data_IF_832522109308
#
_entry.id   IF_832522109308
#
_cell.length_a   1.000
_cell.length_b   1.000
_cell.length_c   1.000
_cell.angle_alpha   90.00
_cell.angle_beta   90.00
_cell.angle_gamma   90.00
#
_symmetry.space_group_name_H-M   'P 1'
#
loop_
_entity.id
_entity.type
_entity.pdbx_description
1 polymer ?
#
# COMPACT_ATOMS: atom_id res chain seq x y z
N UNK A 1 -17.83 4.09 -6.85
CA UNK A 1 -16.37 2.98 -6.93
C UNK A 1 -16.60 2.13 -8.30
N UNK A 2 -16.65 2.49 -9.10
CA UNK A 2 -16.24 0.95 -10.35
C UNK A 2 -14.97 0.58 -10.42
N UNK A 3 -15.20 -0.91 -9.78
CA UNK A 3 -14.26 -2.04 -9.83
C UNK A 3 -14.52 -2.85 -11.15
N UNK A 4 -13.04 -3.08 -11.58
CA UNK A 4 -13.69 -4.37 -12.91
C UNK A 4 -14.83 -5.49 -12.51
N UNK A 5 -15.77 -5.64 -13.08
CA UNK A 5 -17.05 -6.43 -13.12
C UNK A 5 -15.94 -8.09 -13.54
N UNK A 6 -15.90 -8.92 -12.53
CA UNK A 6 -15.80 -10.41 -12.72
C UNK A 6 -17.47 -10.94 -13.36
N UNK A 7 -17.08 -11.34 -14.17
CA UNK A 7 -17.54 -12.77 -14.94
C UNK A 7 -17.44 -13.89 -14.21
N UNK A 8 -17.47 -14.56 -12.93
CA UNK A 8 -17.33 -15.23 -12.40
C UNK A 8 -18.79 -15.97 -11.76
N UNK A 9 -18.62 -17.13 -12.45
CA UNK A 9 -20.09 -18.50 -12.73
C UNK A 9 -20.60 -18.25 -11.84
N UNK A 10 -20.04 -17.83 -10.13
CA UNK A 10 -20.91 -18.09 -8.83
C UNK A 10 -21.11 -16.95 -7.95
N UNK A 11 -20.80 -15.70 -8.21
CA UNK A 11 -21.09 -14.48 -8.05
C UNK A 11 -20.34 -13.89 -7.09
N UNK A 12 -19.80 -14.67 -6.05
CA UNK A 12 -18.43 -14.15 -4.82
C UNK A 12 -18.00 -13.41 -4.66
N UNK A 13 -17.48 -13.02 -5.68
CA UNK A 13 -16.67 -12.00 -6.10
C UNK A 13 -17.25 -10.50 -6.31
N UNK A 14 -18.37 -10.24 -7.00
CA UNK A 14 -19.00 -9.48 -7.16
C UNK A 14 -20.26 -9.04 -5.40
N UNK A 15 -20.51 -9.89 -4.97
CA UNK A 15 -20.73 -9.93 -3.37
C UNK A 15 -19.30 -9.03 -2.13
N UNK A 16 -17.84 -9.48 -2.61
CA UNK A 16 -16.76 -8.96 -2.14
C UNK A 16 -16.77 -7.18 -2.19
N UNK A 17 -16.63 -7.46 -3.79
CA UNK A 17 -16.97 -5.44 -4.03
C UNK A 17 -17.40 -4.99 -3.66
N UNK A 18 -18.85 -5.35 -3.50
CA UNK A 18 -20.14 -4.76 -2.68
C UNK A 18 -19.85 -4.75 -0.95
N UNK A 19 -18.70 -5.41 -0.20
CA UNK A 19 -18.50 -5.22 1.01
C UNK A 19 -17.51 -4.66 1.06
N UNK A 20 -16.98 -4.21 0.17
CA UNK A 20 -15.55 -2.89 0.28
C UNK A 20 -16.46 -1.46 0.75
N UNK A 21 -15.77 -1.05 1.45
CA UNK A 21 -15.71 0.34 1.82
C UNK A 21 -15.44 1.28 1.03
N UNK A 22 -16.55 2.31 0.47
CA UNK A 22 -15.93 3.32 -0.23
C UNK A 22 -14.86 4.02 0.03
N UNK A 23 -14.24 4.38 -1.07
CA UNK A 23 -12.76 5.16 -1.17
C UNK A 23 -13.03 6.60 -1.33
N UNK A 24 -12.77 7.41 -1.03
CA UNK A 24 -12.74 8.87 -1.85
C UNK A 24 -12.10 8.89 -3.17
N UNK A 25 -12.84 9.28 -4.16
CA UNK A 25 -12.79 9.50 -5.20
C UNK A 25 -11.56 10.93 -5.68
N UNK A 26 -11.69 11.63 -4.70
CA UNK A 26 -10.55 12.50 -5.26
C UNK A 26 -9.12 12.20 -4.82
N UNK A 27 -9.05 11.20 -3.75
CA UNK A 27 -7.85 10.21 -4.12
C UNK A 27 -7.50 9.77 -4.97
N UNK A 28 -8.50 8.29 -5.54
CA UNK A 28 -8.72 7.68 -7.04
C UNK A 28 -7.93 8.95 -7.94
N UNK A 29 -8.46 9.55 -8.07
CA UNK A 29 -8.25 10.82 -8.73
C UNK A 29 -6.92 11.40 -8.79
N UNK A 30 -6.34 11.64 -7.76
CA UNK A 30 -4.79 11.73 -7.75
C UNK A 30 -3.63 11.18 -7.89
N UNK A 31 -4.19 9.79 -7.18
CA UNK A 31 -3.50 8.87 -7.74
C UNK A 31 -3.19 8.31 -9.58
N UNK A 32 -4.81 8.84 -10.33
CA UNK A 32 -4.17 8.40 -11.28
C UNK A 32 -4.00 9.49 -12.50
N UNK A 33 -4.14 10.92 -11.74
CA UNK A 33 -2.75 11.80 -12.10
C UNK A 33 -1.45 11.26 -11.86
N UNK A 34 -1.09 10.92 -10.86
CA UNK A 34 0.57 10.67 -10.77
C UNK A 34 0.92 9.46 -11.57
N UNK A 35 -0.11 8.61 -11.68
CA UNK A 35 0.15 7.64 -12.36
C UNK A 35 0.00 7.89 -14.42
N UNK A 36 -0.22 8.72 -14.79
CA UNK A 36 -0.04 8.99 -16.07
C UNK A 36 1.07 9.89 -16.11
N UNK A 37 1.76 10.90 -15.33
CA UNK A 37 2.69 11.89 -14.92
C UNK A 37 3.98 10.93 -14.65
N UNK A 38 3.62 9.35 -14.34
CA UNK A 38 4.84 8.69 -14.06
C UNK A 38 5.53 8.37 -14.94
N UNK A 39 6.61 9.04 -15.31
CA UNK A 39 7.41 8.47 -16.01
C UNK A 39 8.62 6.98 -15.94
N UNK A 40 8.69 5.79 -16.62
CA UNK A 40 8.95 5.10 -16.70
C UNK A 40 10.52 5.15 -16.13
N UNK A 41 11.18 5.95 -16.17
CA UNK A 41 12.33 6.22 -15.09
C UNK A 41 12.18 6.41 -13.94
N UNK A 42 10.82 6.56 -13.31
CA UNK A 42 11.24 6.90 -12.04
C UNK A 42 11.40 5.51 -11.15
N UNK A 43 12.31 5.67 -10.12
CA UNK A 43 12.20 4.60 -9.89
C UNK A 43 10.58 4.53 -8.23
N UNK A 44 10.60 3.20 -7.71
CA UNK A 44 9.76 3.34 -6.93
C UNK A 44 9.66 4.02 -5.37
N UNK A 45 11.49 4.18 -5.12
CA UNK A 45 11.67 4.89 -4.24
C UNK A 45 11.54 6.51 -4.16
N UNK A 46 11.64 7.09 -5.14
CA UNK A 46 10.86 8.06 -5.95
C UNK A 46 9.28 8.31 -5.63
N UNK A 47 8.72 7.60 -6.64
CA UNK A 47 7.22 7.75 -6.26
C UNK A 47 6.58 7.67 -4.86
N UNK A 48 7.39 6.81 -4.53
CA UNK A 48 6.73 6.78 -3.10
C UNK A 48 7.20 8.38 -2.07
N UNK A 49 8.33 8.83 -2.48
CA UNK A 49 8.46 10.16 -1.73
C UNK A 49 7.44 11.16 -2.46
N UNK A 50 6.91 10.91 -3.19
CA UNK A 50 6.27 12.12 -3.86
C UNK A 50 4.44 11.58 -3.28
N UNK A 51 4.51 10.72 -3.02
CA UNK A 51 3.23 9.68 -2.23
C UNK A 51 3.04 10.40 -0.84
N UNK A 52 4.24 10.32 -0.02
CA UNK A 52 4.69 10.86 1.10
C UNK A 52 5.19 12.53 0.88
N UNK A 53 5.07 13.27 0.29
CA UNK A 53 5.42 14.25 -0.37
C UNK A 53 4.99 15.41 0.97
N UNK A 54 5.54 16.24 2.54
CA UNK A 54 5.07 17.14 2.80
C UNK A 54 4.90 18.72 2.66
N UNK A 55 4.49 19.47 2.58
CA UNK A 55 4.38 20.69 2.64
C UNK A 55 4.90 21.34 3.60
N UNK A 56 5.32 21.12 4.89
CA UNK A 56 5.84 21.57 6.15
C UNK A 56 7.76 21.38 5.99
N UNK A 57 8.03 22.04 6.48
CA UNK A 57 9.76 22.01 6.86
C UNK A 57 9.94 21.37 8.19
N UNK A 58 11.12 20.15 7.97
CA UNK A 58 11.31 19.21 9.29
C UNK A 58 12.33 19.88 10.09
N UNK A 59 12.45 20.70 9.94
CA UNK A 59 13.73 21.68 10.57
C UNK A 59 13.78 21.96 12.00
N UNK A 60 14.59 21.94 13.14
CA UNK A 60 14.76 22.39 14.42
C UNK A 60 13.45 21.88 15.29
N UNK A 61 13.94 20.23 15.21
CA UNK A 61 12.88 20.26 15.72
C UNK A 61 13.69 18.90 17.48
N UNK A 62 15.25 19.14 17.22
CA UNK A 62 15.78 18.26 17.85
C UNK A 62 15.76 18.53 19.81
N UNK A 63 15.62 19.34 20.00
CA UNK A 63 15.06 19.95 21.54
C UNK A 63 13.70 19.14 22.13
N UNK A 64 12.88 19.40 20.83
CA UNK A 64 11.86 18.84 21.45
C UNK A 64 11.32 17.46 21.45
N UNK A 65 12.27 17.02 20.47
CA UNK A 65 12.63 15.53 20.85
C UNK A 65 13.22 14.92 21.85
N UNK A 66 14.30 15.39 22.47
CA UNK A 66 14.87 14.83 22.89
C UNK A 66 13.92 15.68 24.68
N UNK A 67 13.55 16.30 25.04
CA UNK A 67 12.51 16.68 25.82
C UNK A 67 11.41 15.59 25.78
N UNK A 68 10.70 15.10 24.64
CA UNK A 68 9.64 14.03 25.17
C UNK A 68 10.30 12.91 25.39
N UNK A 69 11.88 12.00 24.74
CA UNK A 69 12.35 10.96 25.00
C UNK A 69 12.52 10.98 26.99
N UNK A 70 13.02 12.59 27.54
CA UNK A 70 13.59 12.72 28.72
C UNK A 70 12.24 12.30 29.32
N UNK A 71 10.68 12.85 28.85
CA UNK A 71 9.53 12.56 29.59
C UNK A 71 8.62 11.33 29.78
N UNK A 72 9.09 10.85 28.73
CA UNK A 72 9.01 9.28 28.49
C UNK A 72 9.84 8.44 29.29
N UNK A 73 10.94 8.63 29.41
CA UNK A 73 11.80 7.82 29.94
C UNK A 73 11.24 7.85 31.57
N UNK A 74 11.48 8.75 32.27
CA UNK A 74 11.19 9.27 33.41
C UNK A 74 9.71 9.17 34.31
N UNK A 75 8.44 9.76 33.16
CA UNK A 75 7.36 9.21 33.54
C UNK A 75 6.49 7.74 33.31
N UNK A 76 7.09 6.96 31.89
CA UNK A 76 6.45 6.04 31.58
C UNK A 76 7.63 4.87 31.59
N UNK A 77 8.85 5.11 31.75
CA UNK A 77 9.93 4.21 31.50
C UNK A 77 9.52 2.87 32.02
N UNK A 78 8.89 2.36 32.98
CA UNK A 78 8.23 1.11 33.50
C UNK A 78 7.47 0.58 33.10
N UNK A 79 6.43 1.19 31.79
CA UNK A 79 5.31 1.17 31.38
C UNK A 79 5.48 0.53 29.98
N UNK A 80 6.44 1.24 29.13
CA UNK A 80 6.81 1.51 27.98
C UNK A 80 8.54 0.94 27.81
N UNK A 81 8.40 0.09 26.30
CA UNK A 81 9.69 0.40 25.43
C UNK A 81 9.81 0.82 24.37
N UNK A 82 10.96 1.45 24.49
CA UNK A 82 11.63 2.83 23.44
C UNK A 82 12.79 1.41 22.65
N UNK A 83 12.42 1.64 21.01
CA UNK A 83 13.23 1.34 20.54
C UNK A 83 13.64 2.40 18.59
N UNK A 84 14.43 2.48 18.91
CA UNK A 84 15.13 2.99 17.30
C UNK A 84 14.79 1.94 16.25
N UNK A 85 14.12 2.56 15.54
CA UNK A 85 13.82 2.00 14.05
C UNK A 85 14.94 2.87 13.15
N UNK A 86 15.94 2.57 12.53
CA UNK A 86 17.37 2.97 12.49
C UNK A 86 17.62 4.72 12.64
N UNK A 87 17.41 5.46 11.46
CA UNK A 87 17.98 7.00 11.56
C UNK A 87 16.64 7.51 11.82
N UNK A 88 15.36 7.09 11.62
CA UNK A 88 13.98 7.78 10.81
C UNK A 88 13.01 7.49 11.59
N UNK A 89 12.64 6.69 12.49
CA UNK A 89 11.41 6.20 13.37
C UNK A 89 12.03 5.64 14.73
N UNK A 90 11.17 6.64 15.76
CA UNK A 90 11.22 5.82 17.56
C UNK A 90 10.22 5.36 17.70
N UNK A 91 10.05 3.56 17.67
CA UNK A 91 9.13 3.20 18.35
C UNK A 91 8.59 3.32 20.10
N UNK A 92 7.74 3.30 19.98
CA UNK A 92 6.78 3.15 21.53
C UNK A 92 6.54 2.06 21.37
N UNK A 93 5.93 0.77 22.35
CA UNK A 93 5.69 0.04 22.31
C UNK A 93 5.04 -0.23 24.10
N UNK A 94 3.65 -0.49 23.90
CA UNK A 94 2.70 -0.62 25.19
C UNK A 94 2.61 -1.91 25.26
N UNK A 95 2.37 -2.76 26.47
CA UNK A 95 1.51 -3.93 26.81
C UNK A 95 1.70 -5.12 25.38
N UNK A 96 2.67 -4.97 24.58
CA UNK A 96 2.18 -5.62 23.29
C UNK A 96 2.59 -6.94 23.73
N UNK A 97 2.73 -7.70 24.51
CA UNK A 97 3.04 -9.09 25.05
C UNK A 97 0.96 -9.40 24.67
N UNK A 98 0.01 -8.70 24.52
CA UNK A 98 -1.39 -8.45 24.44
C UNK A 98 -2.41 -8.26 22.86
N UNK A 99 -0.91 -7.65 22.20
CA UNK A 99 -1.36 -7.38 20.86
C UNK A 99 -1.60 -8.43 20.05
N UNK A 100 -2.51 -8.41 19.48
CA UNK A 100 -3.17 -10.03 18.33
C UNK A 100 -2.63 -9.41 17.23
N UNK A 101 -2.62 -10.00 15.90
CA UNK A 101 -1.67 -9.71 14.83
C UNK A 101 -2.16 -8.38 14.02
N UNK A 102 -1.80 -7.68 13.83
CA UNK A 102 -1.38 -6.16 13.39
C UNK A 102 -2.76 -5.95 12.45
N UNK A 103 -3.83 -5.64 12.81
CA UNK A 103 -4.98 -5.36 11.95
C UNK A 103 -5.16 -3.99 10.86
N UNK A 104 -4.72 -3.08 11.83
CA UNK A 104 -4.65 -1.77 11.12
C UNK A 104 -4.05 -0.95 11.26
N UNK A 105 -3.58 0.21 10.31
CA UNK A 105 -2.61 1.25 10.88
C UNK A 105 -3.82 2.48 10.94
N UNK A 106 -2.77 3.59 12.04
CA UNK A 106 -3.84 4.99 12.25
C UNK A 106 -2.57 5.82 11.44
N UNK A 107 -2.70 6.90 10.65
CA UNK A 107 -1.67 7.65 10.75
C UNK A 107 -2.06 9.32 11.26
N UNK A 108 -1.20 9.82 11.94
CA UNK A 108 -1.20 10.95 12.12
C UNK A 108 -0.36 12.36 11.44
N UNK A 109 -0.66 13.07 10.74
CA UNK A 109 0.49 13.84 9.63
C UNK A 109 0.44 15.25 10.57
N UNK A 110 0.40 15.72 11.60
CA UNK A 110 0.62 17.11 11.73
C UNK A 110 1.51 18.09 11.43
N UNK A 111 1.57 19.47 12.18
CA UNK A 111 2.94 20.08 11.83
C UNK A 111 3.71 19.31 12.42
N UNK A 112 5.09 19.35 12.14
CA UNK A 112 6.13 19.07 12.70
C UNK A 112 6.40 19.53 14.15
N UNK A 113 6.14 20.80 14.37
CA UNK A 113 6.24 21.33 15.79
C UNK A 113 5.17 20.97 16.63
N UNK A 114 4.12 20.06 16.51
CA UNK A 114 3.58 19.45 17.13
C UNK A 114 3.04 18.53 17.58
N UNK A 115 4.14 17.42 16.68
CA UNK A 115 3.95 15.73 16.80
C UNK A 115 4.33 15.16 18.22
N UNK A 116 5.71 15.75 18.67
CA UNK A 116 5.74 15.07 19.73
C UNK A 116 5.26 15.56 21.25
N UNK A 117 3.93 16.45 21.17
CA UNK A 117 3.19 16.63 21.94
C UNK A 117 1.82 15.71 21.79
N UNK A 118 1.48 15.91 20.57
CA UNK A 118 0.63 13.99 20.21
C UNK A 118 1.51 12.98 20.59
N UNK A 119 2.77 13.15 20.37
CA UNK A 119 2.75 11.91 20.90
C UNK A 119 2.83 11.32 22.59
N UNK A 120 3.60 12.37 23.19
CA UNK A 120 3.50 12.30 24.57
C UNK A 120 1.67 12.00 24.75
N UNK A 121 0.73 12.79 24.32
CA UNK A 121 -0.48 12.57 24.96
C UNK A 121 -1.30 11.16 24.01
N UNK A 122 -0.45 10.88 23.46
CA UNK A 122 -0.82 9.48 22.66
C UNK A 122 -0.36 8.51 23.79
N UNK A 123 1.12 8.77 24.60
CA UNK A 123 0.92 7.81 25.39
C UNK A 123 0.65 7.91 26.45
N UNK A 124 0.11 8.78 27.19
CA UNK A 124 -0.65 9.25 28.23
C UNK A 124 -2.08 8.60 28.32
N UNK A 125 -2.77 8.31 26.98
CA UNK A 125 -3.66 7.91 27.03
C UNK A 125 -3.97 6.43 26.84
N UNK A 126 -2.67 5.98 26.51
CA UNK A 126 -2.41 4.54 26.08
C UNK A 126 -1.99 4.20 27.39
N UNK A 127 -1.32 4.10 28.10
CA UNK A 127 -0.95 4.16 29.31
C UNK A 127 -1.89 3.82 30.42
N UNK A 128 -2.46 4.77 30.28
CA UNK A 128 -3.80 5.02 31.30
C UNK A 128 -4.45 3.87 31.31
N UNK A 129 -5.17 3.86 29.76
CA UNK A 129 -5.88 2.25 29.74
C UNK A 129 -5.46 1.23 29.61
N UNK A 130 -3.82 0.75 30.04
CA UNK A 130 -3.09 -0.37 29.62
C UNK A 130 -3.42 -0.97 28.52
N UNK A 131 -3.61 -0.10 27.38
CA UNK A 131 -3.87 -0.12 25.83
C UNK A 131 -2.62 -1.19 24.88
N UNK A 132 -3.14 -2.73 24.50
CA UNK A 132 -1.60 -3.13 23.87
C UNK A 132 -1.63 -2.46 22.29
N UNK A 133 -0.45 -1.87 22.51
CA UNK A 133 -0.55 -0.59 21.36
C UNK A 133 0.81 -0.58 20.93
N UNK A 134 1.42 -0.61 19.51
CA UNK A 134 3.20 0.05 19.31
C UNK A 134 2.52 1.15 18.24
N UNK A 135 3.48 2.07 18.57
CA UNK A 135 3.15 3.42 17.14
C UNK A 135 4.75 3.41 17.49
N UNK A 136 4.84 4.43 16.17
CA UNK A 136 6.34 5.13 15.59
C UNK A 136 5.96 6.55 15.55
N UNK A 137 7.05 7.65 15.79
CA UNK A 137 7.20 8.71 15.44
C UNK A 137 8.53 9.02 14.91
N UNK A 138 8.39 10.00 13.80
CA UNK A 138 9.13 10.12 12.86
C UNK A 138 10.49 10.61 13.79
N UNK A 139 11.94 10.50 13.34
CA UNK A 139 13.19 11.19 14.48
C UNK A 139 13.55 12.81 13.42
N UNK A 140 14.05 13.74 14.23
CA UNK A 140 14.67 14.63 13.53
C UNK A 140 15.72 14.72 11.89
N UNK A 141 16.25 13.33 12.19
CA UNK A 141 16.99 12.80 11.22
C UNK A 141 16.23 12.18 10.05
N UNK A 142 14.99 12.26 10.01
CA UNK A 142 14.55 11.48 8.45
C UNK A 142 14.24 12.43 7.49
N UNK A 143 14.24 11.96 6.25
CA UNK A 143 13.73 12.25 5.09
C UNK A 143 12.46 13.22 5.41
N UNK A 144 11.84 14.11 5.22
CA UNK A 144 11.14 14.95 4.66
C UNK A 144 9.89 14.06 4.66
N UNK A 145 9.08 13.66 5.21
CA UNK A 145 7.62 12.81 4.54
C UNK A 145 6.49 13.47 5.76
N UNK A 146 5.41 12.79 5.33
CA UNK A 146 4.09 13.36 6.07
C UNK A 146 3.93 12.13 6.99
N UNK A 147 4.22 11.01 6.63
CA UNK A 147 4.37 9.56 7.99
C UNK A 147 4.61 9.73 9.04
N UNK A 148 4.57 10.87 10.12
CA UNK A 148 4.71 11.25 10.92
C UNK A 148 4.69 10.59 12.86
N UNK A 149 3.54 10.44 12.56
CA UNK A 149 2.85 9.44 13.63
C UNK A 149 2.65 7.61 12.97
N UNK A 150 2.79 6.83 13.59
CA UNK A 150 1.44 5.41 12.87
C UNK A 150 1.50 4.61 13.68
N UNK A 151 0.36 4.81 13.85
CA UNK A 151 -0.24 3.70 14.94
C UNK A 151 -0.67 2.50 14.58
N UNK A 152 -0.05 1.40 15.46
CA UNK A 152 -0.05 -0.39 14.44
C UNK A 152 -1.10 -0.53 15.88
N UNK A 153 -2.90 -1.12 15.35
CA UNK A 153 -3.72 -1.92 16.29
C UNK A 153 -3.74 -3.47 15.78
N UNK A 154 -4.27 -4.31 16.89
CA UNK A 154 -4.95 -5.32 16.58
C UNK A 154 -6.31 -4.90 15.83
N UNK A 155 -7.32 -6.28 15.70
CA UNK A 155 -8.82 -6.59 15.17
C UNK A 155 -9.36 -5.56 16.72
N UNK A 156 -8.93 -6.41 17.68
CA UNK A 156 -10.07 -6.89 18.98
C UNK A 156 -9.69 -4.94 19.90
N UNK A 157 -8.48 -4.57 19.50
CA UNK A 157 -8.37 -3.21 20.60
C UNK A 157 -8.54 -2.10 19.45
N UNK A 158 -8.50 -2.24 17.99
CA UNK A 158 -8.45 -0.90 16.98
C UNK A 158 -9.89 0.23 17.15
N UNK A 159 -10.58 -0.20 18.09
CA UNK A 159 -11.89 0.72 18.26
C UNK A 159 -11.60 1.51 19.26
N UNK A 160 -10.88 0.91 20.56
CA UNK A 160 -10.20 1.68 21.80
C UNK A 160 -9.07 2.46 21.65
N UNK A 161 -8.20 1.96 20.47
CA UNK A 161 -6.95 2.72 19.66
C UNK A 161 -7.66 4.29 19.25
N UNK A 162 -8.74 4.00 18.54
CA UNK A 162 -9.16 5.27 18.13
C UNK A 162 -10.18 6.11 19.03
N UNK A 163 -10.96 5.94 19.70
CA UNK A 163 -11.29 6.44 20.56
C UNK A 163 -10.17 7.10 21.84
N UNK A 164 -9.20 6.59 21.84
CA UNK A 164 -7.79 7.06 22.99
C UNK A 164 -7.22 8.13 21.95
N UNK A 165 -7.15 7.82 20.98
CA UNK A 165 -6.96 8.97 19.79
C UNK A 165 -7.67 10.50 19.54
N UNK A 166 -9.15 10.05 19.73
CA UNK A 166 -10.10 11.05 19.70
C UNK A 166 -9.76 11.66 21.07
N UNK A 167 -9.49 11.32 22.69
CA UNK A 167 -9.66 11.87 23.61
C UNK A 167 -8.05 12.60 23.70
N UNK A 168 -6.97 12.09 22.74
CA UNK A 168 -5.84 13.42 22.51
C UNK A 168 -6.22 14.35 21.99
N UNK A 169 -6.85 14.02 20.97
CA UNK A 169 -8.03 14.88 20.08
C UNK A 169 -8.56 16.26 20.69
N UNK A 170 -9.61 15.96 21.20
CA UNK A 170 -10.53 16.67 21.99
C UNK A 170 -10.17 17.43 23.27
N UNK A 171 -8.95 17.24 23.84
CA UNK A 171 -8.27 17.94 24.73
C UNK A 171 -6.90 19.02 24.16
N UNK A 172 -6.59 18.51 22.32
CA UNK A 172 -5.63 19.44 21.91
C UNK A 172 -5.94 19.66 20.17
N UNK A 173 -6.96 19.78 19.73
CA UNK A 173 -7.35 20.22 18.75
C UNK A 173 -6.95 21.01 17.65
N UNK A 174 -6.20 22.19 18.36
CA UNK A 174 -5.01 22.77 17.36
C UNK A 174 -3.81 22.05 17.24
N UNK A 175 -3.49 21.18 18.17
CA UNK A 175 -2.15 20.55 17.65
C UNK A 175 -2.28 19.65 15.86
N UNK A 176 -3.78 19.36 15.99
CA UNK A 176 -4.34 18.44 14.23
C UNK A 176 -4.69 19.53 13.50
N UNK A 177 -4.55 20.85 13.93
CA UNK A 177 -4.79 21.69 13.04
C UNK A 177 -3.62 21.80 11.95
N UNK A 178 -4.03 21.22 10.57
CA UNK A 178 -3.16 21.46 9.30
C UNK A 178 -2.72 20.23 9.16
N UNK A 179 -3.13 19.02 9.76
CA UNK A 179 -2.47 17.50 9.17
C UNK A 179 -2.54 17.34 7.83
N UNK A 180 -1.47 16.67 7.51
CA UNK A 180 -2.03 15.95 6.33
C UNK A 180 -2.50 15.04 6.03
N UNK A 181 -2.47 14.56 4.51
CA UNK A 181 -3.28 13.10 3.72
C UNK A 181 -2.51 12.65 3.28
N UNK A 182 -1.30 11.65 3.16
CA UNK A 182 -0.82 11.31 2.35
C UNK A 182 -1.93 10.48 1.27
N UNK A 183 -1.56 10.15 0.04
CA UNK A 183 -2.61 9.63 -1.11
C UNK A 183 -2.81 8.23 -0.89
N UNK A 184 -1.87 7.43 0.15
CA UNK A 184 -1.71 6.36 -0.03
C UNK A 184 -2.75 6.12 1.58
N UNK A 185 -3.11 7.05 2.30
CA UNK A 185 -4.13 6.78 3.89
C UNK A 185 -5.44 6.97 2.74
N UNK A 186 -6.36 5.75 2.82
CA UNK A 186 -6.93 5.61 1.57
C UNK A 186 -8.42 5.87 2.50
N UNK A 187 -8.77 5.77 4.18
CA UNK A 187 -9.97 5.79 4.66
C UNK A 187 -9.33 6.78 5.94
N UNK A 188 -10.71 7.90 5.76
CA UNK A 188 -11.00 9.00 7.02
C UNK A 188 -11.29 7.35 8.22
N UNK A 189 -10.91 8.38 9.48
CA UNK A 189 -11.42 7.71 10.81
C UNK A 189 -12.43 8.92 11.63
N UNK A 190 -12.74 8.58 12.04
CA UNK A 190 -13.73 9.64 13.13
C UNK A 190 -13.07 10.65 13.89
N UNK A 191 -12.11 10.77 14.11
CA UNK A 191 -11.09 12.06 14.21
C UNK A 191 -10.71 12.71 13.10
N UNK A 192 -10.95 14.17 13.17
CA UNK A 192 -10.31 15.01 11.93
C UNK A 192 -8.50 14.74 12.19
N UNK A 193 -8.42 14.97 10.85
CA UNK A 193 -6.80 15.26 10.42
C UNK A 193 -5.92 13.73 11.01
N UNK A 194 -7.22 12.33 11.26
CA UNK A 194 -6.32 11.14 11.51
C UNK A 194 -6.84 10.09 10.55
N UNK A 195 -6.29 9.22 9.54
CA UNK A 195 -6.43 8.42 8.40
C UNK A 195 -6.40 7.12 9.23
N UNK A 196 -6.82 5.78 8.76
CA UNK A 196 -6.49 4.38 8.71
C UNK A 196 -6.50 3.76 7.45
N UNK A 197 -5.51 2.63 7.30
CA UNK A 197 -5.69 1.65 6.43
C UNK A 197 -5.35 0.35 6.83
N UNK A 198 -5.62 -0.78 6.34
CA UNK A 198 -5.42 -2.27 6.71
C UNK A 198 -3.99 -2.11 6.93
N UNK A 199 -3.57 -3.13 7.57
CA UNK A 199 -2.34 -3.80 7.24
C UNK A 199 -1.16 -4.37 6.12
N UNK A 200 -0.69 -4.17 5.45
CA UNK A 200 -0.49 -5.51 4.58
C UNK A 200 1.31 -6.31 5.09
N UNK A 201 0.95 -7.03 5.61
CA UNK A 201 2.32 -7.86 6.02
C UNK A 201 3.10 -8.09 5.07
N UNK A 202 4.74 -8.13 5.25
CA UNK A 202 5.70 -8.25 4.66
C UNK A 202 6.33 -6.98 3.77
N UNK A 203 5.40 -5.69 3.51
CA UNK A 203 5.87 -4.78 3.19
C UNK A 203 5.38 -3.38 3.76
N UNK A 204 5.97 -2.22 3.59
CA UNK A 204 5.59 -1.09 3.77
C UNK A 204 3.89 -0.71 3.00
N UNK A 205 2.98 -0.18 3.74
CA UNK A 205 2.18 0.50 2.62
C UNK A 205 2.34 0.87 1.68
N UNK A 206 3.19 2.02 2.01
CA UNK A 206 3.59 3.09 1.04
C UNK A 206 4.14 2.41 -0.44
N UNK A 207 5.25 1.56 -0.35
CA UNK A 207 5.48 0.63 -1.35
C UNK A 207 4.51 -0.25 -2.01
N UNK A 208 3.60 -0.41 -0.89
CA UNK A 208 2.61 -1.35 -1.89
C UNK A 208 1.65 -0.50 -2.43
N UNK A 209 1.42 0.71 -2.13
CA UNK A 209 0.51 1.67 -3.06
C UNK A 209 1.09 1.99 -4.03
N UNK A 210 2.63 2.47 -3.90
CA UNK A 210 3.42 2.87 -4.95
C UNK A 210 3.37 2.17 -5.94
N UNK A 211 3.19 0.87 -5.76
CA UNK A 211 3.17 -0.54 -7.16
C UNK A 211 1.86 -0.14 -7.64
N UNK A 212 0.63 -0.14 -7.01
CA UNK A 212 -0.81 -0.45 -7.50
C UNK A 212 -0.73 1.08 -8.66
N UNK A 213 0.03 2.25 -7.88
CA UNK A 213 0.21 3.48 -9.41
C UNK A 213 1.09 3.02 -10.21
N UNK A 214 1.99 2.01 -10.02
CA UNK A 214 3.05 1.75 -11.42
C UNK A 214 1.90 0.51 -12.40
N UNK A 215 1.52 -0.29 -11.44
CA UNK A 215 1.04 -1.38 -12.34
C UNK A 215 -0.19 -0.98 -12.47
N UNK A 216 -1.49 0.17 -12.38
CA UNK A 216 -1.98 1.21 -13.06
C UNK A 216 -1.71 1.55 -14.42
N UNK A 217 -0.70 2.21 -14.76
CA UNK A 217 -0.25 2.85 -15.63
C UNK A 217 0.40 1.32 -16.43
N UNK A 218 1.15 0.59 -16.49
CA UNK A 218 0.60 -0.10 -16.74
C UNK A 218 0.08 -1.42 -17.34
N UNK A 219 -1.19 -1.20 -16.95
CA UNK A 219 -2.65 -2.32 -17.06
C UNK A 219 -3.38 -1.03 -17.89
N UNK A 220 -3.27 0.16 -17.85
CA UNK A 220 -3.46 1.00 -18.86
C UNK A 220 -2.88 1.09 -20.18
N UNK A 221 -1.77 1.14 -20.20
CA UNK A 221 -0.93 1.38 -21.28
C UNK A 221 -1.21 -0.25 -22.34
N UNK A 222 -1.45 -1.23 -21.69
CA UNK A 222 -1.96 -2.25 -21.99
C UNK A 222 -3.50 -2.03 -22.48
N UNK A 223 -4.17 -2.16 -21.95
CA UNK A 223 -5.56 -1.90 -22.39
C UNK A 223 -5.95 -1.08 -23.71
N UNK A 224 -4.78 0.50 -23.40
CA UNK A 224 -5.19 1.31 -24.62
C UNK A 224 -4.39 0.58 -25.59
N UNK A 225 -3.35 -0.24 -25.48
CA UNK A 225 -2.55 -0.05 -26.44
C UNK A 225 -1.34 0.78 -26.87
N UNK A 226 -1.18 1.10 -25.66
CA UNK A 226 0.48 2.24 -26.03
C UNK A 226 1.72 1.30 -26.24
N UNK A 227 1.95 1.82 -27.36
CA UNK A 227 3.48 0.65 -27.72
C UNK A 227 4.76 1.60 -28.07
N UNK A 228 5.00 2.97 -27.28
CA UNK A 228 6.30 3.51 -27.28
C UNK A 228 6.41 4.53 -25.48
N UNK A 229 8.01 4.43 -25.46
CA UNK A 229 8.55 4.97 -24.41
C UNK A 229 8.44 6.16 -24.17
N UNK A 230 7.55 7.47 -25.06
CA UNK A 230 7.53 8.58 -24.66
C UNK A 230 5.98 8.70 -23.83
N UNK A 231 6.12 9.46 -22.54
CA UNK A 231 4.93 10.10 -21.93
C UNK A 231 3.61 10.61 -22.77
N UNK A 232 3.06 9.81 -21.91
CA UNK A 232 1.39 9.41 -22.92
C UNK A 232 0.65 10.55 -23.31
N UNK A 233 1.15 10.98 -24.06
CA UNK A 233 0.16 12.18 -24.13
C UNK A 233 -1.09 12.14 -24.58
N UNK A 234 -2.17 11.71 -23.22
CA UNK A 234 -3.94 11.34 -23.85
C UNK A 234 -4.26 12.91 -24.09
N UNK A 235 -4.67 12.61 -25.09
CA UNK A 235 -5.30 14.00 -26.42
C UNK A 235 -6.66 14.11 -25.48
N UNK A 236 -6.51 15.67 -25.24
CA UNK A 236 -7.67 16.26 -24.82
C UNK A 236 -9.23 15.33 -24.49
N UNK A 237 -9.19 15.18 -25.73
CA UNK A 237 -10.50 14.65 -26.31
C UNK A 237 -10.95 13.38 -25.88
N UNK A 238 -9.52 12.35 -25.59
CA UNK A 238 -9.64 11.55 -24.72
C UNK A 238 -9.53 11.17 -23.14
N UNK A 239 -9.11 12.34 -22.39
CA UNK A 239 -8.50 12.51 -20.96
C UNK A 239 -9.52 12.10 -20.12
N UNK A 240 -11.11 12.42 -20.53
CA UNK A 240 -11.94 11.78 -19.08
C UNK A 240 -11.97 10.56 -19.56
N UNK A 241 -11.73 9.71 -20.16
CA UNK A 241 -12.25 8.46 -20.70
C UNK A 241 -11.34 7.84 -20.30
N UNK A 242 -10.12 8.17 -20.51
CA UNK A 242 -8.33 7.69 -19.75
C UNK A 242 -8.69 7.41 -18.03
N UNK A 243 -9.30 9.04 -17.55
CA UNK A 243 -9.09 8.93 -15.67
C UNK A 243 -10.52 7.97 -15.52
N UNK A 244 -11.62 7.86 -16.17
CA UNK A 244 -12.35 7.09 -15.76
C UNK A 244 -11.96 5.66 -15.83
N UNK A 245 -11.09 4.95 -17.01
CA UNK A 245 -10.55 3.76 -16.70
C UNK A 245 -9.86 3.96 -15.45
N UNK A 246 -8.67 4.73 -15.12
CA UNK A 246 -8.00 4.69 -14.13
C UNK A 246 -8.87 4.60 -12.92
N UNK A 247 -10.07 5.26 -12.52
CA UNK A 247 -10.71 5.11 -11.36
C UNK A 247 -11.26 4.10 -11.47
N UNK A 248 -11.37 2.88 -12.60
CA UNK A 248 -11.66 1.80 -12.20
C UNK A 248 -10.30 0.87 -11.88
N UNK A 249 -9.32 0.70 -12.90
CA UNK A 249 -7.85 0.24 -12.38
C UNK A 249 -7.42 0.00 -11.43
N UNK A 250 -7.46 1.19 -10.52
CA UNK A 250 -6.52 1.80 -9.24
C UNK A 250 -7.14 0.92 -8.00
N UNK A 251 -8.49 1.46 -8.01
CA UNK A 251 -9.67 0.39 -6.88
C UNK A 251 -9.57 -1.50 -7.34
N UNK A 252 -9.42 -1.54 -8.32
CA UNK A 252 -9.44 -2.86 -8.33
C UNK A 252 -8.01 -3.29 -7.73
N UNK A 253 -6.76 -2.82 -8.46
CA UNK A 253 -5.74 -2.95 -8.06
C UNK A 253 -5.43 -2.81 -6.63
N UNK A 254 -6.28 -2.11 -5.55
CA UNK A 254 -6.03 -1.99 -4.20
C UNK A 254 -6.86 -2.98 -3.84
N UNK A 255 -8.10 -3.58 -4.48
CA UNK A 255 -8.63 -4.57 -4.14
C UNK A 255 -8.11 -6.13 -4.35
N UNK A 256 -7.30 -6.34 -5.39
CA UNK A 256 -6.20 -7.47 -5.60
C UNK A 256 -5.17 -7.35 -4.56
N UNK A 257 -4.40 -6.69 -4.60
CA UNK A 257 -3.72 -6.48 -3.07
C UNK A 257 -3.99 -6.48 -1.97
N UNK A 258 -5.31 -6.65 -1.55
CA UNK A 258 -5.64 -7.01 -0.26
C UNK A 258 -5.12 -5.15 0.55
N UNK A 259 -5.43 -4.42 0.08
CA UNK A 259 -4.99 -3.01 0.37
C UNK A 259 -6.71 -2.12 0.80
N UNK A 260 -8.36 -2.79 0.89
CA UNK A 260 -9.32 -1.95 1.40
C UNK A 260 -9.54 -2.62 2.37
N UNK A 261 -10.96 -2.34 2.96
CA UNK A 261 -11.55 -2.87 4.28
C UNK A 261 -13.04 -2.64 3.48
N UNK A 262 -13.65 -4.09 4.34
CA UNK A 262 -14.77 -4.38 4.21
C UNK A 262 -15.87 -3.19 4.69
N UNK A 263 -16.89 -3.06 4.72
CA UNK A 263 -18.04 -1.98 5.20
C UNK A 263 -18.21 -2.64 6.59
N UNK A 264 -18.23 -3.82 7.15
CA UNK A 264 -18.24 -4.09 8.81
C UNK A 264 -16.56 -3.84 9.29
N UNK A 265 -15.54 -3.25 8.61
CA UNK A 265 -14.36 -2.96 9.70
C UNK A 265 -13.08 -4.09 9.24
N UNK A 266 -13.32 -5.20 8.69
CA UNK A 266 -13.24 -6.26 8.53
C UNK A 266 -12.07 -6.11 7.03
N UNK A 267 -10.87 -7.01 6.81
CA UNK A 267 -10.23 -7.08 5.61
C UNK A 267 -10.51 -8.11 4.63
N UNK A 268 -10.59 -7.16 3.69
CA UNK A 268 -10.73 -8.12 2.02
C UNK A 268 -9.65 -8.67 1.83
N UNK A 269 -9.67 -9.81 2.67
CA UNK A 269 -8.14 -10.82 1.80
C UNK A 269 -9.00 -11.40 0.29
N UNK A 270 -8.19 -11.44 -0.38
CA UNK A 270 -8.26 -11.96 -1.63
C UNK A 270 -7.33 -13.44 -1.73
N UNK A 271 -7.74 -14.31 -2.40
CA UNK A 271 -6.48 -15.48 -2.23
C UNK A 271 -4.62 -14.79 -3.06
N UNK A 272 -4.61 -13.86 -3.06
CA UNK A 272 -3.62 -13.04 -3.56
C UNK A 272 -2.00 -13.13 -3.18
N UNK A 273 -2.00 -13.65 -2.01
CA UNK A 273 -0.68 -13.67 -1.26
C UNK A 273 0.46 -14.27 -2.31
N UNK A 274 0.15 -14.68 -3.80
CA UNK A 274 0.86 -14.81 -4.49
C UNK A 274 1.91 -13.75 -5.03
N UNK A 275 1.62 -12.22 -4.56
CA UNK A 275 3.06 -11.21 -4.71
C UNK A 275 2.79 -10.99 -6.45
N UNK A 276 1.55 -10.63 -7.41
CA UNK A 276 1.88 -10.54 -8.43
C UNK A 276 2.51 -9.60 -9.07
N UNK A 277 3.72 -10.06 -9.71
CA UNK A 277 4.45 -9.05 -10.65
C UNK A 277 3.80 -8.26 -11.66
N UNK A 278 3.66 -7.76 -12.29
CA UNK A 278 3.47 -7.00 -13.40
C UNK A 278 4.24 -6.90 -14.43
N UNK A 279 4.89 -7.14 -15.69
CA UNK A 279 5.54 -6.08 -16.41
C UNK A 279 5.39 -6.30 -17.60
N UNK A 280 5.08 -4.91 -18.05
CA UNK A 280 4.81 -4.40 -19.29
C UNK A 280 5.67 -4.06 -20.65
N UNK A 281 5.35 -4.83 -21.72
CA UNK A 281 6.80 -4.77 -22.72
C UNK A 281 6.04 -3.82 -23.99
N UNK A 282 6.87 -2.59 -23.80
CA UNK A 282 6.40 -1.35 -24.95
C UNK A 282 6.39 -1.79 -26.16
N UNK A 283 7.42 -2.56 -26.89
CA UNK A 283 8.25 -2.86 -27.85
C UNK A 283 7.03 -3.55 -28.23
N UNK A 284 6.44 -4.69 -27.54
CA UNK A 284 5.70 -5.78 -28.25
C UNK A 284 4.17 -5.26 -27.93
N UNK A 285 3.84 -4.80 -26.89
CA UNK A 285 2.90 -4.29 -26.58
C UNK A 285 2.27 -4.86 -25.11
N UNK A 286 2.78 -6.67 -25.29
CA UNK A 286 2.04 -7.33 -24.33
C UNK A 286 2.59 -7.24 -22.90
N UNK A 287 1.34 -7.54 -22.17
CA UNK A 287 1.16 -7.91 -20.76
C UNK A 287 1.76 -9.26 -20.12
N UNK A 288 2.78 -8.73 -19.42
CA UNK A 288 2.99 -10.88 -18.63
C UNK A 288 3.10 -9.99 -16.97
N UNK A 289 2.04 -11.21 -16.55
CA UNK A 289 1.96 -11.11 -15.24
C UNK A 289 2.94 -12.94 -14.43
N UNK A 290 3.57 -12.44 -13.29
CA UNK A 290 4.04 -13.64 -12.76
C UNK A 290 4.25 -13.88 -11.24
N UNK A 291 4.16 -15.10 -10.81
CA UNK A 291 3.86 -15.35 -9.42
C UNK A 291 4.36 -16.90 -9.09
N UNK A 292 5.25 -16.20 -7.41
CA UNK A 292 5.37 -17.93 -6.94
C UNK A 292 5.32 -17.71 -5.90
N UNK A 293 4.96 -19.54 -5.90
CA UNK A 293 3.89 -20.02 -4.77
C UNK A 293 4.89 -21.78 -4.54
N UNK A 294 3.87 -22.35 -3.45
CA UNK A 294 4.69 -23.56 -3.05
C UNK A 294 4.86 -24.48 -4.20
N UNK A 295 4.33 -24.36 -5.39
CA UNK A 295 4.12 -25.02 -6.63
C UNK A 295 5.01 -24.99 -7.53
N UNK A 296 5.86 -23.76 -7.51
CA UNK A 296 6.58 -23.12 -8.45
C UNK A 296 6.80 -21.76 -8.95
N UNK A 297 7.15 -21.26 -10.11
CA UNK A 297 6.39 -20.22 -10.62
C UNK A 297 5.79 -20.47 -11.75
N UNK A 298 4.55 -18.93 -11.71
CA UNK A 298 3.90 -19.42 -12.72
C UNK A 298 3.56 -17.79 -13.23
N UNK A 299 3.77 -18.08 -14.93
CA UNK A 299 3.90 -16.74 -15.97
C UNK A 299 2.82 -17.07 -16.71
N UNK A 300 2.47 -15.47 -17.08
CA UNK A 300 1.00 -15.46 -17.92
C UNK A 300 1.59 -14.30 -18.78
N UNK A 301 1.59 -14.04 -20.08
CA UNK A 301 1.89 -13.02 -20.88
C UNK A 301 0.96 -12.99 -22.07
N UNK A 302 0.13 -11.73 -21.84
CA UNK A 302 -1.00 -11.53 -22.44
C UNK A 302 -0.66 -11.29 -24.18
N UNK A 303 -1.46 -11.00 -24.98
CA UNK A 303 -0.96 -10.89 -26.47
C UNK A 303 -1.87 -9.71 -26.70
N UNK A 304 -0.93 -8.60 -27.22
CA UNK A 304 -1.87 -6.89 -27.25
C UNK A 304 -3.22 -6.99 -28.01
N UNK A 305 -3.84 -8.54 -28.16
CA UNK A 305 -5.06 -8.43 -29.33
C UNK A 305 -6.03 -8.69 -28.34
N UNK A 306 -7.39 -8.39 -28.87
CA UNK A 306 -8.76 -7.74 -28.16
C UNK A 306 -9.11 -9.49 -27.16
N UNK A 307 -8.34 -10.17 -27.56
CA UNK A 307 -8.61 -11.72 -26.90
C UNK A 307 -7.64 -11.24 -25.65
N UNK A 308 -6.67 -11.40 -25.95
CA UNK A 308 -5.87 -10.89 -24.72
C UNK A 308 -6.24 -10.01 -23.41
N UNK A 309 -7.02 -8.58 -24.00
CA UNK A 309 -7.21 -8.08 -23.50
C UNK A 309 -8.86 -8.46 -22.49
N UNK A 310 -9.24 -8.75 -22.98
CA UNK A 310 -10.20 -9.71 -22.78
C UNK A 310 -10.21 -10.47 -21.66
N UNK A 311 -8.91 -11.15 -21.84
CA UNK A 311 -8.48 -12.24 -20.96
C UNK A 311 -7.98 -11.75 -19.48
N UNK A 312 -7.44 -10.63 -19.73
CA UNK A 312 -6.96 -9.94 -18.64
C UNK A 312 -7.51 -9.82 -17.82
N UNK A 313 -8.69 -8.90 -18.41
CA UNK A 313 -10.02 -8.24 -17.44
C UNK A 313 -11.17 -9.88 -16.84
N UNK A 314 -10.87 -10.72 -17.14
CA UNK A 314 -12.02 -12.02 -16.94
C UNK A 314 -10.52 -12.76 -15.53
N UNK A 315 -9.45 -12.58 -15.66
CA UNK A 315 -8.49 -12.87 -14.69
C UNK A 315 -8.01 -12.18 -13.88
N UNK A 316 -8.43 -10.64 -14.02
CA UNK A 316 -8.04 -9.62 -12.79
C UNK A 316 -7.59 -9.98 -11.50
N UNK A 317 -8.26 -10.09 -11.41
CA UNK A 317 -8.21 -10.91 -9.65
C UNK A 317 -7.95 -11.94 -9.45
N UNK A 318 -7.67 -13.03 -10.10
CA UNK A 318 -7.22 -14.97 -10.12
C UNK A 318 -6.68 -15.08 -11.72
N UNK A 319 -5.67 -15.56 -11.59
CA UNK A 319 -5.17 -15.79 -12.75
C UNK A 319 -5.30 -17.55 -12.73
N UNK A 320 -6.12 -17.89 -14.19
CA UNK A 320 -7.07 -18.88 -14.34
C UNK A 320 -5.94 -19.92 -15.32
N UNK A 321 -5.21 -20.81 -14.84
CA UNK A 321 -4.12 -21.82 -15.80
C UNK A 321 -4.89 -22.74 -16.78
N UNK A 322 -6.50 -22.38 -17.05
CA UNK A 322 -6.75 -22.78 -18.28
C UNK A 322 -6.36 -22.07 -19.69
N UNK A 323 -6.59 -22.86 -20.85
CA UNK A 323 -5.93 -22.68 -22.00
C UNK A 323 -7.12 -21.33 -22.34
N UNK A 324 -6.78 -19.99 -22.72
CA UNK A 324 -7.34 -18.95 -23.00
C UNK A 324 -6.80 -18.22 -24.44
N UNK A 325 -7.68 -17.64 -25.23
CA UNK A 325 -7.57 -17.28 -26.43
C UNK A 325 -6.34 -15.67 -26.05
N UNK A 326 -5.51 -15.55 -26.72
CA UNK A 326 -4.49 -14.14 -26.54
C UNK A 326 -3.67 -14.49 -24.93
N UNK A 327 -3.70 -15.49 -24.63
CA UNK A 327 -2.72 -15.98 -23.35
C UNK A 327 -1.52 -17.18 -23.73
N UNK A 328 -0.56 -16.68 -23.01
CA UNK A 328 0.78 -17.66 -23.16
C UNK A 328 0.89 -17.99 -21.61
N UNK A 329 1.08 -19.36 -21.50
CA UNK A 329 0.87 -19.62 -20.04
C UNK A 329 2.26 -20.56 -19.80
N UNK A 330 3.17 -20.18 -18.80
CA UNK A 330 4.57 -21.00 -18.67
C UNK A 330 4.46 -21.31 -17.30
N UNK A 331 4.69 -22.46 -16.60
CA UNK A 331 4.43 -23.01 -15.20
C UNK A 331 6.20 -23.95 -15.31
N UNK A 332 6.85 -23.13 -14.27
CA UNK A 332 7.85 -24.48 -13.72
C UNK A 332 7.77 -24.35 -12.65
N UNK A 333 8.10 -25.79 -12.23
CA UNK A 333 8.16 -26.56 -10.67
C UNK A 333 9.50 -25.76 -10.29
N UNK A 334 9.64 -25.82 -8.62
CA UNK A 334 10.58 -24.93 -8.14
C UNK A 334 12.12 -26.02 -8.55
N UNK A 335 12.21 -26.83 -8.98
CA UNK A 335 13.35 -27.38 -9.28
C UNK A 335 13.82 -26.50 -10.75
N UNK A 336 12.37 -26.45 -11.71
CA UNK A 336 13.09 -25.91 -12.65
C UNK A 336 13.83 -24.73 -12.94
N UNK A 337 12.79 -23.81 -12.07
CA UNK A 337 13.30 -22.14 -11.73
C UNK A 337 14.39 -22.04 -11.11
N UNK A 338 14.83 -23.27 -10.35
CA UNK A 338 16.18 -22.95 -9.56
C UNK A 338 17.39 -23.84 -10.22
N UNK A 339 17.03 -24.26 -11.94
CA UNK A 339 17.95 -24.70 -12.66
C UNK A 339 18.10 -23.45 -13.56
N UNK A 340 16.86 -22.99 -13.92
CA UNK A 340 16.93 -21.55 -14.54
C UNK A 340 17.94 -20.60 -14.22
N UNK A 341 17.70 -20.25 -13.05
CA UNK A 341 18.14 -19.01 -12.62
C UNK A 341 19.82 -19.14 -12.05
N UNK A 342 20.07 -20.37 -12.08
CA UNK A 342 21.30 -21.03 -11.74
C UNK A 342 22.01 -20.50 -13.50
N UNK A 343 21.62 -21.15 -14.45
CA UNK A 343 21.91 -21.15 -15.67
C UNK A 343 22.22 -19.58 -16.44
N UNK A 344 21.29 -18.74 -15.82
CA UNK A 344 21.39 -17.41 -16.17
C UNK A 344 22.36 -16.87 -15.36
N UNK A 345 22.29 -17.54 -14.50
CA UNK A 345 23.86 -16.75 -13.34
C UNK A 345 24.99 -16.88 -13.70
N UNK A 346 24.97 -18.55 -14.45
CA UNK A 346 27.03 -18.98 -14.51
C UNK A 346 26.02 -20.05 -15.99
N UNK A 347 26.21 -19.31 -17.09
CA UNK A 347 25.96 -19.80 -18.38
C UNK A 347 27.27 -20.66 -18.90
N UNK A 348 28.12 -20.99 -18.56
CA UNK A 348 29.47 -21.53 -18.71
C UNK A 348 29.21 -22.87 -17.37
N UNK A 349 28.18 -23.08 -16.76
CA UNK A 349 28.27 -24.26 -15.70
C UNK A 349 26.94 -25.20 -15.95
N UNK A 350 26.01 -25.14 -17.22
CA UNK A 350 24.47 -25.47 -17.22
C UNK A 350 24.08 -27.04 -16.39
N UNK A 351 23.75 -26.43 -15.40
CA UNK A 351 23.12 -27.64 -14.73
C UNK A 351 21.29 -27.68 -15.88
N UNK A 352 21.17 -29.23 -15.86
CA UNK A 352 19.98 -30.10 -16.63
C UNK A 352 19.34 -31.08 -15.13
N UNK A 353 18.27 -31.17 -15.10
CA UNK A 353 17.35 -32.09 -14.57
C UNK A 353 17.82 -33.94 -14.54
N UNK A 354 18.15 -33.77 -13.69
CA UNK A 354 18.74 -35.31 -13.46
C UNK A 354 17.40 -36.21 -13.44
N UNK A 355 17.13 -37.27 -14.73
CA UNK A 355 16.06 -37.73 -14.52
C UNK A 355 16.30 -39.35 -13.60
#
# INVERSE_FOLDING_TARGET
>A
MEIFRMDTPNGTFNNAIRMTKPIDDSLILQAAQLAFEYNIDFDLDTLRDEIYKTKYDFSNLERSQLELEQVLQSRFGSNIKMENQHQEYKWVKINTNKIGSIHDRFYIAPNPKNMHKIALGLVEEFTSQNLPVMFKYQLTTSENHCDRIIIYSDKEHNKQVEDAIKSVYDKNHELFTGCERSMAWIYDTSVPGVYTTPEKPGTSYGNAFANVVVDAYKTFCYLYGVSTMSTISIPEQEKEEAYQWMKAIIPSLLFRNSMLEAKDGGRIRINSDKNIKMVYDYDTGKLKQSFRDDNGYHEFLFDSTEDGKEALLRNFYSVSFKKQLGVNTRNLTLQEEEIERYNALYPSEKKSLKH
#
